data_IF_277700812916
#
_entry.id   IF_277700812916
#
_cell.length_a   1.000
_cell.length_b   1.000
_cell.length_c   1.000
_cell.angle_alpha   90.00
_cell.angle_beta   90.00
_cell.angle_gamma   90.00
#
_symmetry.space_group_name_H-M   'P 1'
#
loop_
_entity.id
_entity.type
_entity.pdbx_description
1 polymer ?
#
# COMPACT_ATOMS: atom_id res chain seq x y z
N UNK A 1 -23.70 4.74 -4.67
CA UNK A 1 -22.93 4.77 -4.99
C UNK A 1 -21.93 4.46 -3.39
N UNK A 2 -20.55 4.45 -3.54
CA UNK A 2 -19.78 3.88 -2.86
C UNK A 2 -18.63 4.97 -2.06
N UNK A 3 -18.92 5.54 -1.14
CA UNK A 3 -18.06 6.50 -0.62
C UNK A 3 -16.64 6.53 -0.90
N UNK A 4 -15.98 7.59 -1.08
CA UNK A 4 -14.57 7.72 -0.75
C UNK A 4 -14.14 9.21 -0.29
N UNK A 5 -12.86 8.94 -0.54
CA UNK A 5 -12.42 10.49 0.20
C UNK A 5 -11.91 11.28 -0.11
N UNK A 6 -12.49 13.03 -0.29
CA UNK A 6 -12.35 13.91 -1.00
C UNK A 6 -11.30 15.09 0.12
N UNK A 7 -10.49 15.64 -0.71
CA UNK A 7 -9.90 16.97 -0.23
C UNK A 7 -10.89 18.10 -0.47
N UNK A 8 -10.78 19.06 0.42
CA UNK A 8 -11.65 19.93 0.44
C UNK A 8 -10.49 20.78 0.04
N UNK A 9 -11.34 21.54 -1.15
CA UNK A 9 -10.66 22.69 -1.82
C UNK A 9 -10.97 24.31 -1.15
N UNK A 10 -10.94 25.11 -0.50
CA UNK A 10 -11.38 26.22 0.11
C UNK A 10 -11.33 27.02 -1.48
N UNK A 11 -13.25 27.45 -1.26
CA UNK A 11 -13.24 28.78 -1.99
C UNK A 11 -11.81 30.31 -1.45
N UNK A 12 -11.41 30.75 -2.53
CA UNK A 12 -10.69 31.79 -2.56
C UNK A 12 -11.19 32.90 -3.34
N UNK A 13 -9.72 33.68 -3.86
CA UNK A 13 -9.99 34.57 -4.90
C UNK A 13 -9.99 33.85 -6.20
N UNK A 14 -8.98 32.65 -6.25
CA UNK A 14 -8.98 31.99 -7.66
C UNK A 14 -9.44 30.89 -7.72
N UNK A 15 -10.49 30.50 -6.83
CA UNK A 15 -11.11 28.81 -6.63
C UNK A 15 -12.46 29.21 -6.28
N UNK A 16 -13.45 28.53 -6.88
CA UNK A 16 -14.92 28.50 -6.61
C UNK A 16 -14.89 27.63 -5.47
N UNK A 17 -13.65 26.66 -4.55
CA UNK A 17 -14.17 25.79 -3.75
C UNK A 17 -14.64 24.57 -4.57
N UNK A 18 -13.91 23.41 -4.46
CA UNK A 18 -14.09 22.17 -5.17
C UNK A 18 -13.79 21.47 -3.45
N UNK A 19 -13.98 19.39 -4.73
CA UNK A 19 -13.52 18.82 -3.59
C UNK A 19 -12.51 17.73 -4.96
N UNK A 20 -11.47 17.83 -4.33
CA UNK A 20 -10.66 16.46 -4.94
C UNK A 20 -10.66 14.93 -4.36
N UNK A 21 -10.17 14.26 -5.10
CA UNK A 21 -10.37 12.79 -5.25
C UNK A 21 -9.29 12.61 -4.31
N UNK A 22 -9.40 12.14 -2.97
CA UNK A 22 -7.99 12.29 -2.33
C UNK A 22 -6.80 11.45 -2.84
N UNK A 23 -5.46 11.91 -2.95
CA UNK A 23 -4.59 11.25 -3.19
C UNK A 23 -3.50 11.11 -1.95
N UNK A 24 -2.63 9.96 -1.45
CA UNK A 24 -1.98 9.94 -0.51
C UNK A 24 -0.99 11.10 -0.22
N UNK A 25 -0.42 11.30 -1.47
CA UNK A 25 0.32 12.61 -2.05
C UNK A 25 0.03 13.60 -1.63
N UNK A 26 -1.20 14.17 -1.49
CA UNK A 26 -1.77 15.33 -0.95
C UNK A 26 -1.38 15.36 0.01
N UNK A 27 -1.61 14.64 1.21
CA UNK A 27 -1.28 14.38 2.84
C UNK A 27 0.23 14.82 2.84
N UNK A 28 1.23 14.82 2.09
CA UNK A 28 2.95 14.92 2.66
C UNK A 28 2.82 16.53 2.84
N UNK A 29 1.61 17.25 3.10
CA UNK A 29 2.04 18.66 3.35
C UNK A 29 2.34 18.83 5.06
N UNK A 30 3.92 19.60 4.73
CA UNK A 30 4.14 19.77 5.90
C UNK A 30 5.05 18.75 6.28
N UNK A 31 5.62 17.14 5.85
CA UNK A 31 6.43 16.38 6.07
C UNK A 31 8.07 17.01 5.73
N UNK A 32 8.56 16.51 6.85
CA UNK A 32 10.52 16.43 6.49
C UNK A 32 11.02 15.48 7.09
N UNK A 33 12.48 15.38 6.52
CA UNK A 33 13.25 14.47 7.06
C UNK A 33 14.11 15.08 7.99
N UNK A 34 14.10 16.13 8.45
CA UNK A 34 14.98 16.97 9.47
C UNK A 34 14.29 16.48 10.57
N UNK A 35 15.29 16.66 11.40
CA UNK A 35 15.53 15.29 13.35
C UNK A 35 14.71 14.23 12.91
N UNK A 36 14.22 13.41 11.80
CA UNK A 36 13.65 12.03 12.01
C UNK A 36 14.69 10.93 11.93
N UNK A 37 14.51 10.11 12.99
CA UNK A 37 14.88 9.28 13.15
C UNK A 37 15.89 8.44 11.96
N UNK A 38 16.78 7.40 11.51
CA UNK A 38 17.41 6.43 10.80
C UNK A 38 17.99 5.83 11.62
N UNK A 39 17.30 4.98 12.18
CA UNK A 39 17.55 3.19 12.57
C UNK A 39 17.07 2.62 11.49
N UNK A 40 17.91 1.91 10.50
CA UNK A 40 18.27 1.57 9.57
C UNK A 40 19.21 0.55 9.82
N UNK A 41 18.92 -1.42 10.00
CA UNK A 41 19.64 -2.61 9.98
C UNK A 41 19.99 -2.85 8.57
N UNK A 42 21.06 -2.34 8.23
CA UNK A 42 21.80 -2.57 7.18
C UNK A 42 22.31 -4.87 6.99
N UNK A 43 21.69 -5.21 7.96
CA UNK A 43 22.48 -6.33 7.66
C UNK A 43 21.49 -7.11 6.41
N UNK A 44 22.34 -7.84 5.96
CA UNK A 44 21.72 -8.99 4.15
C UNK A 44 21.39 -7.65 3.27
N UNK A 45 22.11 -6.54 3.19
CA UNK A 45 22.16 -5.78 2.25
C UNK A 45 22.18 -6.02 0.85
N UNK A 46 23.01 -7.12 0.94
CA UNK A 46 23.52 -8.23 -0.38
C UNK A 46 22.49 -8.86 -1.19
N UNK A 47 21.35 -9.52 -0.24
CA UNK A 47 20.54 -10.28 -0.66
C UNK A 47 19.48 -9.86 -1.65
N UNK A 48 19.22 -8.41 -0.73
CA UNK A 48 18.38 -7.87 -1.85
C UNK A 48 18.67 -7.25 -3.41
N UNK A 49 20.12 -7.32 -3.75
CA UNK A 49 19.99 -6.81 -5.17
C UNK A 49 19.98 -7.88 -5.79
N UNK A 50 19.41 -9.35 -5.71
CA UNK A 50 18.17 -10.36 -6.26
C UNK A 50 16.88 -10.05 -6.82
N UNK A 51 16.53 -9.50 -6.20
CA UNK A 51 15.41 -8.86 -6.14
C UNK A 51 14.53 -8.27 -7.10
N UNK A 52 15.27 -7.06 -7.67
CA UNK A 52 14.64 -5.30 -7.71
C UNK A 52 15.41 -5.15 -8.80
N UNK A 53 15.11 -5.83 -10.47
CA UNK A 53 15.00 -5.26 -11.72
C UNK A 53 14.02 -5.31 -12.45
N UNK A 54 12.56 -5.40 -12.04
CA UNK A 54 11.31 -5.23 -12.67
C UNK A 54 11.44 -4.34 -13.03
N UNK A 55 11.86 -4.03 -14.86
CA UNK A 55 11.28 -3.43 -15.91
C UNK A 55 9.74 -3.99 -16.53
N UNK A 56 8.94 -2.82 -16.35
CA UNK A 56 7.98 -3.21 -17.42
C UNK A 56 7.56 -3.54 -18.38
N UNK A 57 7.15 -4.51 -19.53
CA UNK A 57 7.17 -4.76 -20.19
C UNK A 57 5.93 -5.85 -20.28
N UNK A 58 4.85 -5.58 -21.11
CA UNK A 58 3.65 -6.57 -21.02
C UNK A 58 3.71 -7.70 -22.23
N UNK A 59 3.50 -8.65 -21.41
CA UNK A 59 3.14 -9.80 -22.31
C UNK A 59 4.56 -10.56 -22.12
N UNK A 60 5.11 -11.47 -20.88
CA UNK A 60 6.36 -12.59 -21.27
C UNK A 60 6.60 -13.10 -19.78
N UNK A 61 6.50 -14.38 -19.99
CA UNK A 61 7.07 -14.91 -18.80
C UNK A 61 8.74 -14.73 -17.97
N UNK A 62 8.58 -14.48 -16.69
CA UNK A 62 9.27 -13.89 -15.61
C UNK A 62 10.96 -14.22 -16.06
N UNK A 63 12.31 -13.95 -17.10
CA UNK A 63 13.34 -14.49 -16.65
C UNK A 63 14.09 -13.04 -15.87
N UNK A 64 14.80 -14.10 -15.06
CA UNK A 64 15.69 -13.07 -14.22
C UNK A 64 17.09 -13.37 -14.77
N UNK A 65 17.62 -12.15 -15.20
CA UNK A 65 18.92 -11.70 -15.30
C UNK A 65 19.75 -11.14 -14.30
N UNK A 66 20.76 -12.31 -13.82
CA UNK A 66 21.53 -10.98 -13.15
C UNK A 66 22.21 -10.79 -13.53
N UNK A 67 22.87 -8.88 -13.08
CA UNK A 67 23.77 -8.35 -14.04
C UNK A 67 24.73 -9.20 -15.08
N UNK A 68 24.84 -8.87 -15.86
CA UNK A 68 26.13 -9.43 -16.73
C UNK A 68 27.46 -9.09 -15.92
N UNK A 69 28.04 -10.37 -15.74
CA UNK A 69 29.20 -10.25 -14.59
C UNK A 69 30.48 -9.29 -15.21
N UNK A 70 30.39 -9.07 -16.38
CA UNK A 70 30.92 -7.76 -17.18
C UNK A 70 30.99 -6.46 -16.30
N UNK A 71 29.54 -5.62 -16.49
CA UNK A 71 29.23 -4.67 -15.41
C UNK A 71 29.89 -4.88 -14.13
N UNK A 72 29.58 -5.77 -13.20
CA UNK A 72 30.04 -5.76 -12.21
C UNK A 72 31.53 -5.69 -11.87
N UNK A 73 32.32 -6.48 -12.66
CA UNK A 73 33.26 -6.20 -13.31
C UNK A 73 34.12 -4.79 -13.60
N UNK A 74 33.63 -4.32 -14.24
CA UNK A 74 33.91 -2.51 -14.77
C UNK A 74 33.57 -1.72 -13.42
N UNK A 75 32.70 -1.99 -12.80
CA UNK A 75 32.20 -1.19 -11.81
C UNK A 75 33.22 -1.27 -10.59
N UNK A 76 33.95 -2.60 -10.65
CA UNK A 76 34.27 -2.76 -9.23
C UNK A 76 35.61 -2.53 -9.61
N UNK A 77 36.04 -2.28 -10.99
CA UNK A 77 37.89 -2.01 -11.49
C UNK A 77 37.96 -0.38 -11.44
N UNK A 78 36.34 0.32 -11.66
CA UNK A 78 36.34 1.80 -11.77
C UNK A 78 36.61 2.35 -10.62
N UNK A 79 35.82 1.32 -9.46
CA UNK A 79 35.70 2.07 -7.94
C UNK A 79 36.73 1.63 -6.92
N UNK A 80 37.72 0.47 -7.29
CA UNK A 80 38.64 0.58 -6.46
C UNK A 80 39.71 1.35 -6.89
N UNK A 81 39.95 1.57 -8.27
CA UNK A 81 40.86 2.77 -8.38
C UNK A 81 40.37 4.50 -7.44
N UNK A 82 39.36 4.47 -7.10
CA UNK A 82 39.20 5.88 -6.72
C UNK A 82 39.72 5.82 -4.69
N UNK A 83 40.00 7.34 -4.37
CA UNK A 83 40.43 7.01 -2.91
C UNK A 83 38.90 7.06 -2.34
N UNK A 84 39.18 6.67 -1.01
CA UNK A 84 38.06 6.08 -0.27
C UNK A 84 36.97 7.50 -0.17
N UNK A 85 37.29 7.95 0.01
CA UNK A 85 36.57 9.75 0.03
C UNK A 85 35.79 9.55 -1.28
N UNK A 86 36.76 9.26 -2.31
CA UNK A 86 35.96 9.53 -3.98
C UNK A 86 34.73 8.26 -3.74
N UNK A 87 34.54 7.21 -3.57
CA UNK A 87 33.90 6.21 -3.06
C UNK A 87 32.82 6.11 -2.76
N UNK A 88 33.21 6.37 -1.25
CA UNK A 88 32.10 6.80 -0.63
C UNK A 88 31.04 8.15 -1.32
N UNK A 89 31.49 9.32 -1.95
CA UNK A 89 30.39 10.27 -2.69
C UNK A 89 29.75 9.15 -3.81
N UNK A 90 30.67 8.45 -4.44
CA UNK A 90 30.06 8.19 -5.37
C UNK A 90 29.36 7.15 -4.98
N UNK A 91 29.08 6.23 -4.25
CA UNK A 91 27.99 5.97 -3.55
C UNK A 91 27.14 6.34 -2.69
N UNK A 92 26.88 7.47 -2.28
CA UNK A 92 25.88 8.66 -2.01
C UNK A 92 25.01 9.28 -3.23
N UNK A 93 25.84 9.28 -4.41
CA UNK A 93 25.41 10.17 -5.97
C UNK A 93 24.39 8.47 -6.09
N UNK A 94 24.96 7.79 -6.02
CA UNK A 94 24.29 6.19 -6.34
C UNK A 94 22.85 5.96 -5.77
N UNK A 95 23.30 5.99 -4.54
CA UNK A 95 21.57 6.36 -4.03
C UNK A 95 20.88 7.40 -4.22
N UNK A 96 21.11 8.66 -4.10
CA UNK A 96 20.45 9.63 -4.24
C UNK A 96 19.68 9.69 -5.98
N UNK A 97 20.63 8.90 -6.48
CA UNK A 97 19.73 8.73 -7.91
C UNK A 97 18.61 8.02 -7.66
N UNK A 98 18.85 6.82 -7.00
CA UNK A 98 17.87 5.73 -6.42
C UNK A 98 16.38 6.42 -5.69
N UNK A 99 16.93 7.30 -5.11
CA UNK A 99 15.75 7.90 -4.29
C UNK A 99 15.00 9.16 -4.63
N UNK A 100 15.69 9.59 -5.71
CA UNK A 100 15.10 10.87 -5.85
C UNK A 100 13.55 10.54 -7.00
N UNK A 101 13.22 9.04 -6.87
CA UNK A 101 12.03 8.32 -7.26
C UNK A 101 10.93 9.04 -6.34
N UNK A 102 11.37 9.31 -4.83
CA UNK A 102 10.20 9.83 -4.11
C UNK A 102 9.99 11.62 -4.34
N UNK A 103 9.60 11.82 -5.31
CA UNK A 103 9.05 12.93 -5.72
C UNK A 103 8.17 14.12 -4.35
N UNK A 104 8.09 13.15 -3.91
CA UNK A 104 7.34 13.78 -2.04
C UNK A 104 8.14 14.15 -0.74
N UNK A 105 9.46 14.36 -1.12
CA UNK A 105 10.81 14.44 -0.74
C UNK A 105 11.47 15.95 -1.34
N UNK A 106 11.99 16.89 -0.14
CA UNK A 106 12.85 17.83 -0.99
C UNK A 106 13.74 16.68 -0.75
N UNK A 107 14.36 17.15 -2.39
CA UNK A 107 16.07 17.14 -2.29
C UNK A 107 17.06 16.88 -1.48
N UNK A 108 16.58 18.86 -1.14
CA UNK A 108 18.26 19.07 -0.34
C UNK A 108 17.73 18.18 0.81
N UNK A 109 16.54 18.01 2.00
CA UNK A 109 16.35 16.92 2.72
C UNK A 109 17.02 15.41 2.64
N UNK A 110 16.91 14.99 1.48
CA UNK A 110 16.72 13.75 1.02
C UNK A 110 18.57 13.62 1.12
N UNK A 111 19.39 14.51 0.49
CA UNK A 111 20.63 14.30 0.41
C UNK A 111 21.21 14.44 1.96
N UNK A 112 20.85 15.58 2.91
CA UNK A 112 21.14 15.81 4.21
C UNK A 112 20.46 14.53 4.63
N UNK A 113 19.73 13.81 4.73
CA UNK A 113 19.67 12.35 5.47
C UNK A 113 20.38 11.21 5.02
N UNK A 114 20.56 11.14 3.64
CA UNK A 114 21.63 9.86 2.70
C UNK A 114 23.03 10.56 3.45
N UNK A 115 23.44 12.24 3.87
CA UNK A 115 25.09 12.15 4.32
C UNK A 115 25.17 11.73 5.47
N UNK A 116 23.66 12.13 6.68
CA UNK A 116 23.66 11.81 8.15
C UNK A 116 23.93 10.36 8.42
N UNK A 117 23.57 9.49 7.67
CA UNK A 117 23.57 7.85 7.56
C UNK A 117 24.59 7.45 7.39
N UNK A 118 24.95 7.66 6.37
CA UNK A 118 26.63 7.71 5.89
C UNK A 118 27.50 7.97 6.50
N UNK A 119 27.91 9.42 7.03
CA UNK A 119 28.45 10.08 7.97
C UNK A 119 28.70 9.32 8.83
N UNK A 120 27.66 8.71 10.06
CA UNK A 120 27.90 7.58 10.94
C UNK A 120 28.12 6.49 11.26
N UNK A 121 28.53 6.07 9.54
CA UNK A 121 28.93 4.23 9.53
C UNK A 121 30.32 4.23 9.92
N UNK A 122 30.61 3.03 10.02
CA UNK A 122 32.00 3.09 10.64
C UNK A 122 33.11 2.41 9.56
N UNK A 123 33.95 2.02 9.61
CA UNK A 123 34.95 1.30 8.35
C UNK A 123 34.22 0.64 7.74
N UNK A 124 33.63 -0.93 8.77
CA UNK A 124 32.95 -1.58 7.97
C UNK A 124 31.82 -2.28 7.52
N UNK A 125 31.10 -1.19 7.63
CA UNK A 125 29.81 -0.78 7.26
C UNK A 125 29.87 0.13 6.14
N UNK A 126 31.14 1.61 5.92
CA UNK A 126 31.08 1.67 4.62
C UNK A 126 31.47 0.78 3.67
N UNK A 127 32.42 -0.25 4.14
CA UNK A 127 33.35 -1.36 3.49
C UNK A 127 32.02 -1.80 2.90
N UNK A 128 31.11 -2.49 3.79
CA UNK A 128 29.84 -2.75 2.72
C UNK A 128 28.92 -2.19 2.30
N UNK A 129 28.99 -1.13 2.70
CA UNK A 129 27.79 -0.17 1.44
C UNK A 129 28.64 0.17 0.02
N UNK A 130 29.54 -0.05 0.25
CA UNK A 130 30.83 0.08 -0.95
C UNK A 130 30.58 -1.12 -1.69
N UNK A 131 30.12 -2.73 -1.30
CA UNK A 131 29.95 -3.53 -1.60
C UNK A 131 28.68 -3.61 -2.43
N UNK A 132 27.56 -2.93 -1.41
CA UNK A 132 26.28 -3.19 -2.07
C UNK A 132 25.43 -2.16 -1.66
N UNK A 133 25.28 -0.87 -2.48
CA UNK A 133 25.01 0.56 -2.56
C UNK A 133 23.94 0.95 -3.02
N UNK A 134 23.08 -0.61 -4.00
CA UNK A 134 21.63 -0.42 -4.11
C UNK A 134 20.83 -0.73 -3.08
N UNK A 135 21.72 -2.23 -2.04
CA UNK A 135 20.58 -2.66 -1.27
C UNK A 135 20.68 -1.97 -0.22
N UNK A 136 21.23 -0.54 0.35
CA UNK A 136 21.68 0.33 1.21
C UNK A 136 20.24 1.39 0.66
N UNK A 137 20.39 1.89 -0.62
CA UNK A 137 19.35 2.43 -1.12
C UNK A 137 18.00 2.28 -0.73
N UNK A 138 17.75 0.94 -0.94
CA UNK A 138 16.32 0.51 -0.48
C UNK A 138 15.90 0.28 0.54
N UNK A 139 16.75 -0.21 1.40
CA UNK A 139 16.49 0.25 2.94
C UNK A 139 16.16 1.09 3.35
N UNK A 140 16.94 2.58 3.32
CA UNK A 140 16.84 4.23 3.24
C UNK A 140 15.46 4.32 2.62
N UNK A 141 15.24 3.82 0.89
CA UNK A 141 13.53 4.40 0.64
C UNK A 141 12.35 3.34 1.64
N UNK A 142 13.02 2.22 1.88
CA UNK A 142 11.82 1.99 2.64
C UNK A 142 11.43 2.77 4.29
N UNK A 143 12.65 3.05 4.65
CA UNK A 143 13.03 4.15 6.03
C UNK A 143 11.84 4.97 5.63
N UNK A 144 11.97 5.75 4.63
CA UNK A 144 11.59 6.95 4.22
C UNK A 144 10.58 6.92 3.82
N UNK A 145 9.64 5.77 3.31
CA UNK A 145 8.13 5.43 2.98
C UNK A 145 7.63 5.10 4.17
N UNK A 146 7.95 4.31 4.89
CA UNK A 146 7.47 4.10 6.49
C UNK A 146 7.06 5.96 7.23
N UNK A 147 8.60 6.43 7.31
CA UNK A 147 8.03 8.08 7.66
C UNK A 147 7.01 9.01 7.64
N UNK A 148 6.68 8.66 5.87
CA UNK A 148 5.82 9.34 5.21
C UNK A 148 4.71 8.63 5.45
N UNK A 149 4.51 7.20 5.56
CA UNK A 149 3.01 6.93 6.00
C UNK A 149 2.09 6.66 7.13
N UNK A 150 3.39 6.85 8.32
CA UNK A 150 3.27 7.55 9.31
C UNK A 150 2.76 9.05 9.24
N UNK A 151 3.02 9.80 8.30
CA UNK A 151 3.03 11.70 8.43
C UNK A 151 1.66 11.37 7.81
N UNK A 152 1.17 10.77 6.85
CA UNK A 152 0.37 10.35 6.34
C UNK A 152 -1.01 9.89 6.69
N UNK A 153 -0.97 9.00 8.05
CA UNK A 153 -1.76 8.91 8.47
C UNK A 153 -2.21 10.13 9.72
N UNK A 154 -0.93 10.69 10.55
CA UNK A 154 -1.58 11.59 11.59
C UNK A 154 -2.52 12.97 10.33
N UNK A 155 -1.68 13.19 9.79
CA UNK A 155 -2.06 14.31 8.70
C UNK A 155 -3.28 13.85 8.16
N UNK A 156 -4.20 13.31 7.32
CA UNK A 156 -5.08 12.33 7.19
C UNK A 156 -6.42 12.07 8.84
N UNK A 157 -5.87 12.06 9.46
CA UNK A 157 -6.83 11.97 11.37
C UNK A 157 -7.05 13.62 10.92
N UNK A 158 -6.05 14.08 11.09
CA UNK A 158 -6.55 16.00 11.63
C UNK A 158 -7.12 16.10 10.68
N UNK A 159 -6.86 16.14 9.25
CA UNK A 159 -7.67 16.62 7.80
C UNK A 159 -9.23 16.00 7.96
N UNK A 160 -9.04 14.88 8.36
CA UNK A 160 -10.64 14.23 8.66
C UNK A 160 -11.42 14.73 9.73
N UNK A 161 -10.75 14.96 11.32
CA UNK A 161 -11.08 16.10 12.21
C UNK A 161 -11.87 16.95 11.73
N UNK A 162 -11.17 17.96 10.89
CA UNK A 162 -11.06 19.63 11.33
C UNK A 162 -11.78 19.66 9.38
N UNK A 163 -12.51 18.63 8.95
CA UNK A 163 -13.09 18.38 7.65
C UNK A 163 -12.37 19.25 6.24
N UNK A 164 -11.15 19.31 6.40
CA UNK A 164 -10.22 19.19 5.31
C UNK A 164 -10.08 18.16 4.43
N UNK A 165 -10.76 16.80 4.85
CA UNK A 165 -10.70 15.52 4.30
C UNK A 165 -12.45 14.85 4.74
N UNK A 166 -13.18 15.11 3.44
CA UNK A 166 -14.33 14.62 3.86
C UNK A 166 -15.17 13.45 3.22
N UNK A 167 -15.91 12.31 3.35
CA UNK A 167 -16.27 11.03 2.59
C UNK A 167 -17.48 11.38 1.89
N UNK A 168 -18.02 11.07 0.17
CA UNK A 168 -18.43 11.31 -0.64
C UNK A 168 -19.17 10.37 -1.24
N UNK A 169 -20.01 10.27 -1.32
CA UNK A 169 -21.15 9.10 -2.79
C UNK A 169 -20.42 9.28 -3.92
N UNK A 170 -19.18 8.72 -4.59
CA UNK A 170 -18.68 8.81 -5.67
C UNK A 170 -18.20 7.10 -6.73
N UNK A 171 -17.86 6.72 -6.06
CA UNK A 171 -17.05 5.32 -6.95
C UNK A 171 -19.05 4.59 -7.19
N UNK A 172 -18.77 4.39 -8.93
CA UNK A 172 -19.75 3.60 -9.67
C UNK A 172 -19.33 2.42 -9.86
N UNK A 173 -20.21 0.99 -9.49
CA UNK A 173 -19.42 -0.10 -9.79
C UNK A 173 -19.88 -0.37 -11.75
N UNK A 174 -18.66 -0.75 -12.45
CA UNK A 174 -19.10 -0.72 -13.29
C UNK A 174 -19.76 -1.72 -14.08
N UNK A 175 -20.23 -1.35 -15.16
CA UNK A 175 -21.70 -2.58 -15.69
C UNK A 175 -21.15 -3.85 -16.35
N UNK A 176 -19.84 -3.67 -16.75
CA UNK A 176 -19.43 -5.23 -16.92
C UNK A 176 -17.48 -5.08 -16.07
N UNK A 177 -16.88 -5.88 -16.45
CA UNK A 177 -15.99 -6.69 -15.84
C UNK A 177 -15.09 -7.37 -16.41
N UNK A 178 -13.47 -7.07 -16.82
CA UNK A 178 -12.88 -7.74 -17.66
C UNK A 178 -12.02 -8.33 -17.00
N UNK A 179 -12.19 -9.36 -15.83
CA UNK A 179 -10.81 -10.35 -15.65
C UNK A 179 -9.80 -10.89 -16.53
N UNK A 180 -8.88 -10.87 -15.88
CA UNK A 180 -7.62 -11.89 -16.54
C UNK A 180 -8.13 -13.42 -16.61
N UNK A 181 -8.40 -14.02 -14.64
CA UNK A 181 -8.83 -15.25 -15.16
C UNK A 181 -10.11 -15.17 -13.87
N UNK A 182 -11.11 -16.05 -14.93
CA UNK A 182 -12.53 -15.84 -14.22
C UNK A 182 -13.17 -16.82 -13.93
N UNK A 183 -14.39 -16.67 -12.87
CA UNK A 183 -14.87 -18.24 -12.54
C UNK A 183 -16.12 -17.47 -12.85
N UNK A 184 -17.68 -18.72 -12.83
CA UNK A 184 -18.50 -18.37 -12.67
C UNK A 184 -19.17 -19.25 -12.15
N UNK A 185 -18.56 -20.30 -11.35
CA UNK A 185 -19.27 -21.61 -10.66
C UNK A 185 -19.79 -21.02 -9.24
N UNK A 186 -19.70 -19.84 -8.76
CA UNK A 186 -20.48 -19.63 -7.37
C UNK A 186 -21.78 -18.74 -7.79
N UNK A 187 -22.56 -18.76 -7.04
CA UNK A 187 -24.02 -18.11 -7.16
C UNK A 187 -23.98 -17.07 -6.24
N UNK A 188 -25.02 -16.01 -7.04
CA UNK A 188 -25.25 -14.96 -6.23
C UNK A 188 -24.59 -13.70 -6.70
N UNK A 189 -22.90 -14.08 -7.30
CA UNK A 189 -22.25 -12.98 -7.93
C UNK A 189 -23.25 -11.61 -8.43
N UNK A 190 -22.23 -10.21 -8.94
CA UNK A 190 -22.68 -9.36 -9.24
C UNK A 190 -22.60 -9.53 -10.65
N UNK A 191 -21.55 -9.72 -11.28
CA UNK A 191 -21.28 -9.88 -12.49
C UNK A 191 -21.23 -11.25 -12.89
N UNK A 192 -21.38 -12.33 -14.59
CA UNK A 192 -21.80 -13.33 -14.76
C UNK A 192 -20.40 -14.13 -14.52
N UNK A 193 -19.30 -13.39 -14.81
CA UNK A 193 -17.93 -14.01 -14.02
C UNK A 193 -17.33 -12.52 -13.43
N UNK A 194 -16.74 -13.01 -11.90
CA UNK A 194 -16.03 -12.95 -11.43
C UNK A 194 -14.51 -13.10 -11.51
N UNK A 195 -13.35 -12.26 -11.00
CA UNK A 195 -12.17 -13.06 -11.19
C UNK A 195 -11.61 -14.03 -9.93
N UNK A 196 -10.58 -14.81 -10.62
CA UNK A 196 -10.68 -16.01 -9.61
C UNK A 196 -9.91 -15.54 -8.29
N UNK A 197 -10.04 -16.56 -7.41
CA UNK A 197 -9.85 -15.81 -6.14
C UNK A 197 -8.99 -16.93 -5.26
N UNK A 198 -8.58 -16.39 -4.18
CA UNK A 198 -7.47 -17.59 -3.37
C UNK A 198 -8.58 -18.33 -2.28
N UNK A 199 -8.39 -19.73 -1.73
CA UNK A 199 -9.36 -20.58 -1.18
C UNK A 199 -9.99 -19.71 0.18
N UNK A 200 -9.46 -18.90 0.59
CA UNK A 200 -10.05 -18.39 1.97
C UNK A 200 -11.43 -17.37 1.46
N UNK A 201 -11.06 -16.53 0.48
CA UNK A 201 -12.22 -15.86 -0.55
C UNK A 201 -13.14 -16.57 -0.85
N UNK A 202 -12.80 -18.31 -1.45
CA UNK A 202 -13.90 -19.24 -2.43
C UNK A 202 -14.55 -19.57 -1.06
N UNK A 203 -14.00 -20.04 -0.06
CA UNK A 203 -14.59 -20.10 1.55
C UNK A 203 -15.80 -19.21 1.89
N UNK A 204 -15.12 -18.40 1.71
CA UNK A 204 -16.38 -16.53 2.44
C UNK A 204 -17.68 -17.12 1.27
N UNK A 205 -16.96 -16.54 -0.08
CA UNK A 205 -17.90 -16.43 -1.17
C UNK A 205 -18.61 -18.02 -1.18
N UNK A 206 -18.48 -19.16 -1.04
CA UNK A 206 -19.60 -20.61 -0.63
C UNK A 206 -20.23 -20.26 0.35
N UNK A 207 -20.10 -19.53 1.68
CA UNK A 207 -20.95 -19.39 2.44
C UNK A 207 -21.70 -18.41 2.41
N UNK A 208 -21.65 -17.20 1.61
CA UNK A 208 -22.36 -16.02 1.34
C UNK A 208 -23.85 -16.79 0.28
N UNK A 209 -23.66 -17.82 -0.58
CA UNK A 209 -24.29 -18.41 -1.31
C UNK A 209 -25.73 -19.23 -0.75
N UNK A 210 -25.25 -19.13 0.76
CA UNK A 210 -26.65 -20.06 1.50
C UNK A 210 -27.10 -18.93 2.63
N UNK A 211 -26.67 -17.86 1.96
CA UNK A 211 -27.29 -16.37 2.90
C UNK A 211 -28.31 -15.80 2.49
N UNK A 212 -30.07 -15.82 2.70
CA UNK A 212 -30.84 -15.50 1.98
C UNK A 212 -30.97 -13.97 2.02
N UNK A 213 -30.10 -13.04 3.32
CA UNK A 213 -30.53 -11.73 2.99
C UNK A 213 -29.24 -10.91 2.19
N UNK A 214 -28.21 -12.07 1.42
CA UNK A 214 -27.98 -11.29 0.55
C UNK A 214 -27.99 -11.18 -1.12
N UNK A 215 -27.80 -9.95 -1.52
CA UNK A 215 -28.43 -9.39 -2.78
C UNK A 215 -27.61 -10.20 -3.49
N UNK A 216 -26.32 -9.90 -3.94
CA UNK A 216 -25.00 -10.25 -4.56
C UNK A 216 -24.09 -9.98 -3.86
N UNK A 217 -22.74 -10.60 -4.14
CA UNK A 217 -21.03 -10.33 -4.17
C UNK A 217 -20.63 -10.28 -5.11
N UNK A 218 -19.53 -9.51 -4.55
CA UNK A 218 -18.62 -9.23 -6.22
C UNK A 218 -17.12 -9.33 -5.58
N UNK A 219 -16.00 -10.18 -6.29
CA UNK A 219 -14.55 -9.68 -6.40
C UNK A 219 -14.23 -8.50 -6.63
N UNK A 220 -14.09 -7.72 -5.64
CA UNK A 220 -12.95 -6.59 -6.27
C UNK A 220 -11.68 -6.71 -6.52
N UNK A 221 -11.46 -6.21 -8.29
CA UNK A 221 -10.32 -6.11 -8.87
C UNK A 221 -8.92 -5.48 -8.31
N UNK A 222 -8.03 -5.72 -7.62
CA UNK A 222 -6.83 -5.19 -7.47
C UNK A 222 -6.92 -4.06 -7.96
N UNK A 223 -6.50 -2.47 -8.22
CA UNK A 223 -6.17 -1.69 -8.81
C UNK A 223 -7.32 -1.44 -9.94
N UNK A 224 -8.12 -1.97 -9.93
CA UNK A 224 -9.30 -1.35 -11.29
C UNK A 224 -10.33 -1.51 -10.53
N UNK A 225 -10.69 -1.85 -9.39
CA UNK A 225 -11.97 -1.76 -8.82
C UNK A 225 -12.01 -0.55 -7.61
N UNK A 226 -12.49 -1.09 -6.37
CA UNK A 226 -12.85 0.47 -5.83
C UNK A 226 -11.60 0.57 -4.57
N UNK A 227 -11.41 1.63 -4.43
CA UNK A 227 -10.21 1.85 -3.11
C UNK A 227 -10.62 2.26 -2.19
N UNK A 228 -10.64 1.91 -0.78
CA UNK A 228 -10.91 3.07 0.30
C UNK A 228 -9.40 4.19 0.44
N UNK A 229 -9.70 5.36 -0.13
CA UNK A 229 -8.47 5.97 -0.29
C UNK A 229 -8.22 7.26 0.14
N UNK A 230 -7.80 6.52 1.30
CA UNK A 230 -7.26 7.22 2.59
C UNK A 230 -5.75 7.79 2.64
N UNK A 231 -4.95 7.88 3.83
CA UNK A 231 -3.40 7.57 3.76
C UNK A 231 -2.98 6.64 3.11
N UNK A 232 -3.29 5.88 2.81
CA UNK A 232 -3.10 4.01 1.83
C UNK A 232 -4.60 4.32 0.74
N UNK A 233 -4.32 3.59 -0.51
CA UNK A 233 -4.92 2.89 -1.28
C UNK A 233 -5.31 1.21 -1.04
N UNK A 234 -6.32 1.40 0.11
CA UNK A 234 -7.00 0.07 0.57
C UNK A 234 -8.48 -0.42 -0.30
N UNK A 235 -7.72 -1.20 -1.24
CA UNK A 235 -8.83 -2.51 -1.91
C UNK A 235 -8.94 -3.62 -1.05
N UNK A 236 -10.41 -3.88 -0.67
CA UNK A 236 -10.90 -4.63 -0.02
C UNK A 236 -10.94 -6.06 -1.25
N UNK A 237 -10.92 -7.12 -0.20
CA UNK A 237 -11.18 -7.94 -1.50
C UNK A 237 -12.55 -8.41 -2.14
N UNK A 238 -13.36 -8.45 -0.81
CA UNK A 238 -14.65 -8.69 -1.57
C UNK A 238 -15.85 -7.49 -1.18
N UNK A 239 -16.87 -7.31 -1.83
CA UNK A 239 -17.70 -6.76 -1.70
C UNK A 239 -19.23 -7.27 -1.80
N UNK A 240 -20.33 -7.17 -0.97
CA UNK A 240 -21.22 -8.02 -0.46
C UNK A 240 -22.10 -6.76 -0.13
N UNK A 241 -23.66 -6.91 -0.73
CA UNK A 241 -25.03 -5.81 -1.07
C UNK A 241 -26.35 -7.04 0.05
N UNK A 242 -26.08 -6.48 1.14
CA UNK A 242 -27.65 -7.41 1.60
C UNK A 242 -28.87 -6.44 0.63
N UNK A 243 -30.32 -7.29 0.77
CA UNK A 243 -31.53 -6.72 0.49
C UNK A 243 -32.16 -5.37 1.03
N UNK A 244 -31.66 -5.52 2.44
CA UNK A 244 -31.49 -4.05 3.10
C UNK A 244 -30.90 -2.84 2.30
N UNK A 245 -29.72 -3.51 1.38
CA UNK A 245 -29.11 -2.39 0.95
C UNK A 245 -27.94 -1.98 1.55
N UNK A 246 -27.08 -2.37 2.46
CA UNK A 246 -26.13 -2.21 3.24
C UNK A 246 -24.76 -2.83 2.29
N UNK A 247 -24.03 -2.04 2.30
CA UNK A 247 -22.82 -2.72 1.12
C UNK A 247 -21.41 -2.68 2.21
N UNK A 248 -20.94 -3.82 1.83
CA UNK A 248 -19.91 -4.22 3.23
C UNK A 248 -18.87 -4.64 2.77
N UNK A 249 -17.46 -4.37 2.98
CA UNK A 249 -16.51 -4.35 2.47
C UNK A 249 -15.85 -5.25 3.32
N UNK A 250 -15.15 -6.52 2.75
CA UNK A 250 -14.18 -7.38 3.44
C UNK A 250 -12.84 -7.88 2.75
N UNK A 251 -12.04 -7.67 3.63
CA UNK A 251 -10.49 -7.92 3.45
C UNK A 251 -10.13 -9.30 3.87
N UNK A 252 -9.90 -10.22 3.13
CA UNK A 252 -9.65 -11.81 4.04
C UNK A 252 -8.24 -11.71 3.81
N UNK A 253 -7.70 -12.10 5.07
CA UNK A 253 -6.70 -12.57 5.68
C UNK A 253 -6.28 -13.58 6.15
N UNK A 254 -5.20 -14.59 5.76
CA UNK A 254 -4.77 -16.05 5.81
C UNK A 254 -3.50 -16.00 6.63
N UNK A 255 -3.18 -17.45 7.53
CA UNK A 255 -2.35 -17.53 8.12
C UNK A 255 -0.33 -16.39 8.05
N UNK A 256 -0.25 -16.10 7.31
CA UNK A 256 0.87 -15.41 6.94
C UNK A 256 0.54 -14.00 6.74
N UNK A 257 1.42 -13.34 7.79
CA UNK A 257 1.68 -12.12 8.00
C UNK A 257 0.60 -11.10 8.79
N UNK A 258 0.81 -10.73 10.28
CA UNK A 258 0.14 -9.67 11.49
C UNK A 258 1.46 -8.74 10.98
N UNK A 259 1.90 -8.30 9.88
CA UNK A 259 2.50 -7.00 9.64
C UNK A 259 1.54 -5.54 9.69
N UNK A 260 2.60 -4.55 9.76
CA UNK A 260 2.17 -3.01 9.65
C UNK A 260 0.88 -2.64 8.85
N UNK A 261 1.05 -3.46 7.61
CA UNK A 261 0.15 -3.51 6.55
C UNK A 261 -1.19 -3.87 6.57
N UNK A 262 -1.77 -4.77 7.36
CA UNK A 262 -2.31 -5.11 8.24
C UNK A 262 -3.29 -4.13 9.21
N UNK A 263 -2.43 -3.23 10.06
CA UNK A 263 -3.15 -2.54 10.98
C UNK A 263 -3.43 -1.37 10.10
N UNK A 264 -2.90 -0.89 9.23
CA UNK A 264 -3.10 0.13 8.47
C UNK A 264 -4.36 0.11 7.27
N UNK A 265 -4.88 -1.03 7.07
CA UNK A 265 -6.02 -1.62 6.11
C UNK A 265 -7.05 -1.55 7.36
N UNK A 266 -6.84 -1.69 8.54
CA UNK A 266 -7.76 -1.95 9.74
C UNK A 266 -8.18 -0.61 10.12
N UNK A 267 -7.16 0.34 9.90
CA UNK A 267 -7.19 1.49 10.46
C UNK A 267 -7.82 2.80 9.31
N UNK A 268 -7.65 2.49 7.71
CA UNK A 268 -8.18 3.33 6.95
C UNK A 268 -9.51 2.90 6.46
N UNK A 269 -9.65 1.45 7.14
CA UNK A 269 -11.17 0.60 6.71
C UNK A 269 -12.57 1.48 7.51
N UNK A 270 -11.86 1.53 8.86
CA UNK A 270 -12.46 1.95 10.34
C UNK A 270 -12.95 3.34 9.92
N UNK A 271 -12.24 4.15 9.45
CA UNK A 271 -11.57 5.30 9.19
C UNK A 271 -13.41 5.47 8.01
N UNK A 272 -12.93 5.03 6.91
CA UNK A 272 -13.61 4.71 6.08
C UNK A 272 -15.12 4.30 6.57
N UNK A 273 -15.64 3.16 6.98
CA UNK A 273 -17.03 3.03 7.52
C UNK A 273 -17.58 4.49 8.50
N UNK A 274 -16.81 4.73 9.74
CA UNK A 274 -17.25 5.92 10.54
C UNK A 274 -17.78 7.07 9.30
N UNK A 275 -16.96 7.42 8.79
CA UNK A 275 -17.45 8.60 7.31
C UNK A 275 -18.17 8.15 6.81
N UNK A 276 -18.22 6.93 6.46
CA UNK A 276 -19.61 7.07 5.48
C UNK A 276 -20.98 6.37 5.08
N UNK A 277 -21.00 6.51 6.97
CA UNK A 277 -22.14 5.74 7.66
C UNK A 277 -22.49 4.47 7.35
N UNK A 278 -23.92 4.41 8.21
CA UNK A 278 -25.19 3.18 8.76
C UNK A 278 -25.03 2.60 7.34
N UNK A 279 -25.16 2.90 6.60
CA UNK A 279 -25.12 2.03 5.03
C UNK A 279 -23.82 1.24 4.67
N UNK A 280 -23.02 1.33 5.32
CA UNK A 280 -21.55 1.09 4.52
C UNK A 280 -21.11 -0.18 6.34
N UNK A 281 -20.24 -0.77 5.95
CA UNK A 281 -19.50 -1.51 6.92
C UNK A 281 -17.90 -2.09 6.46
N UNK A 282 -17.22 -1.90 6.89
CA UNK A 282 -16.05 -2.45 6.73
C UNK A 282 -15.40 -3.78 8.06
N UNK A 283 -15.17 -5.09 7.51
CA UNK A 283 -14.67 -6.12 8.06
C UNK A 283 -13.24 -6.67 7.13
N UNK A 284 -12.00 -6.47 8.34
CA UNK A 284 -10.93 -7.48 8.04
C UNK A 284 -11.31 -9.28 9.06
N UNK A 285 -11.36 -10.23 8.23
CA UNK A 285 -11.77 -11.29 7.83
C UNK A 285 -10.69 -12.63 7.81
N UNK A 286 -10.51 -13.34 9.01
CA UNK A 286 -9.19 -13.88 9.50
C UNK A 286 -10.08 -15.51 9.26
N UNK A 287 -9.32 -16.49 9.01
CA UNK A 287 -9.44 -17.91 9.39
C UNK A 287 -10.03 -18.00 11.11
N UNK A 288 -10.76 -19.09 11.05
CA UNK A 288 -11.29 -19.27 12.48
C UNK A 288 -10.25 -20.06 13.09
N UNK A 289 -9.83 -19.57 14.35
CA UNK A 289 -8.63 -20.23 15.26
C UNK A 289 -7.23 -19.27 15.33
N UNK A 290 -7.12 -18.83 14.40
CA UNK A 290 -6.39 -18.02 14.50
C UNK A 290 -6.36 -16.45 15.32
N UNK A 291 -5.35 -15.90 15.59
CA UNK A 291 -4.91 -14.69 16.83
C UNK A 291 -5.44 -13.41 15.56
N UNK A 292 -6.85 -12.90 16.43
CA UNK A 292 -7.15 -11.60 15.71
C UNK A 292 -6.35 -10.50 15.96
N UNK A 293 -5.85 -10.20 15.34
CA UNK A 293 -6.07 -7.76 15.77
C UNK A 293 -7.01 -7.31 15.90
N UNK A 294 -6.84 -6.04 17.00
CA UNK A 294 -7.66 -5.19 17.37
C UNK A 294 -8.64 -4.82 16.08
N UNK A 295 -10.08 -5.12 16.00
CA UNK A 295 -10.46 -4.97 14.54
C UNK A 295 -11.05 -5.90 13.43
N UNK A 296 -10.10 -7.04 14.19
CA UNK A 296 -10.71 -8.07 12.98
C UNK A 296 -11.64 -9.27 13.53
N UNK A 297 -11.82 -9.99 12.97
CA UNK A 297 -13.18 -11.33 13.03
C UNK A 297 -12.73 -12.43 12.57
N UNK A 298 -13.31 -13.48 12.73
CA UNK A 298 -12.81 -14.50 12.30
C UNK A 298 -14.19 -14.59 11.48
N UNK A 299 -13.78 -15.83 10.62
CA UNK A 299 -15.07 -16.43 9.35
C UNK A 299 -16.45 -16.31 10.44
N UNK A 300 -16.37 -17.15 10.85
CA UNK A 300 -17.99 -17.60 11.87
C UNK A 300 -18.64 -16.04 12.43
N UNK A 301 -17.53 -15.51 13.08
CA UNK A 301 -18.04 -14.27 13.41
C UNK A 301 -18.77 -13.33 12.44
N UNK A 302 -17.77 -13.03 11.40
CA UNK A 302 -18.29 -12.21 10.28
C UNK A 302 -19.75 -13.15 9.75
N UNK A 303 -20.10 -14.08 9.28
CA UNK A 303 -20.71 -14.92 9.06
C UNK A 303 -22.27 -14.57 9.46
N UNK A 304 -21.88 -14.48 10.69
CA UNK A 304 -23.80 -14.05 11.89
C UNK A 304 -23.47 -12.50 12.46
N UNK A 305 -22.47 -12.27 11.97
CA UNK A 305 -22.96 -10.86 11.90
C UNK A 305 -23.63 -10.09 10.74
N UNK A 306 -23.56 -10.72 9.58
CA UNK A 306 -23.92 -10.73 8.17
C UNK A 306 -25.88 -11.37 7.99
N UNK A 307 -25.66 -12.39 9.28
CA UNK A 307 -26.90 -13.39 9.36
C UNK A 307 -27.72 -12.04 9.97
N UNK A 308 -27.26 -10.70 10.49
CA UNK A 308 -28.27 -9.92 11.13
C UNK A 308 -27.99 -8.65 10.64
N UNK A 309 -27.64 -8.50 9.81
CA UNK A 309 -27.79 -7.14 8.95
C UNK A 309 -29.11 -7.09 7.48
#
# INVERSE_FOLDING_TARGET
>A
MIPQFFQVIPQTLYTDGDFELLEKEQLAEGFTLKGKPYDIDFAAADDEIVQVDVRQNEGGLPKVFKMSNADQRYFKECFNSLPPEGRVRRCKALMLRQLNKLNMVDAGELSAYVDRIVDDMDKAQLAAMEKAPLGYAEKIRRKIEQLLTQHYKETFAQWLETERVVCRPSYRLPSMIHPVNSTGMFGGSLYQAEEDMNQLEKDLVMELTALPNIRWWHRNIARQGFAINGFINHYPDIMVMTNGGKVILVETKGDHLKNDDSRDKIEVGRAWRNAAGNQYRYYMVFRDGDNLPSGAVSMSQFLELLRAL
#
